data_IF_445724103246
#
_entry.id   IF_445724103246
#
_cell.length_a   1.000
_cell.length_b   1.000
_cell.length_c   1.000
_cell.angle_alpha   90.00
_cell.angle_beta   90.00
_cell.angle_gamma   90.00
#
_symmetry.space_group_name_H-M   'P 1'
#
loop_
_entity.id
_entity.type
_entity.pdbx_description
1 polymer ?
#
# COMPACT_ATOMS: atom_id res chain seq x y z
N UNK A 1 15.92 5.51 -22.05
CA UNK A 1 14.86 4.98 -21.44
C UNK A 1 15.05 4.66 -19.89
N UNK A 2 14.54 5.46 -19.18
CA UNK A 2 14.78 4.59 -17.85
C UNK A 2 13.76 4.11 -16.80
N UNK A 3 13.76 2.84 -15.97
CA UNK A 3 12.97 2.09 -15.57
C UNK A 3 11.63 2.51 -15.18
N UNK A 4 11.46 3.69 -14.50
CA UNK A 4 10.57 4.60 -13.72
C UNK A 4 9.45 4.72 -15.18
N UNK A 5 9.51 5.43 -16.08
CA UNK A 5 9.09 5.65 -18.10
C UNK A 5 8.20 3.95 -17.78
N UNK A 6 9.32 3.11 -18.01
CA UNK A 6 9.05 2.05 -18.61
C UNK A 6 7.88 1.05 -17.49
N UNK A 7 8.05 1.09 -16.30
CA UNK A 7 6.97 0.91 -15.32
C UNK A 7 5.73 1.32 -15.47
N UNK A 8 6.01 2.68 -15.75
CA UNK A 8 4.86 3.72 -15.98
C UNK A 8 3.61 3.03 -17.04
N UNK A 9 4.47 3.00 -18.26
CA UNK A 9 3.78 2.67 -19.25
C UNK A 9 3.84 1.05 -19.46
N UNK A 10 4.81 0.23 -18.48
CA UNK A 10 3.86 -1.22 -18.54
C UNK A 10 2.62 -1.93 -17.69
N UNK A 11 2.63 -0.63 -16.45
CA UNK A 11 1.61 -0.99 -15.47
C UNK A 11 0.32 -0.14 -16.51
N UNK A 12 0.11 0.63 -17.38
CA UNK A 12 -1.17 1.94 -17.38
C UNK A 12 -2.23 0.93 -17.57
N UNK A 13 -2.02 -0.37 -18.56
CA UNK A 13 -3.74 -1.36 -18.36
C UNK A 13 -4.21 -1.67 -16.91
N UNK A 14 -3.24 -1.90 -16.22
CA UNK A 14 -3.27 -2.78 -14.91
C UNK A 14 -4.21 -1.42 -13.52
N UNK A 15 -2.95 -0.35 -13.95
CA UNK A 15 -3.80 0.90 -13.30
C UNK A 15 -5.39 1.15 -13.66
N UNK A 16 -5.55 1.38 -14.45
CA UNK A 16 -7.35 1.70 -15.19
C UNK A 16 -7.66 1.03 -15.25
N UNK A 17 -7.42 -0.80 -14.77
CA UNK A 17 -8.80 -2.02 -14.70
C UNK A 17 -8.67 -1.50 -13.47
N UNK A 18 -7.93 -1.24 -12.11
CA UNK A 18 -8.00 -0.97 -10.84
C UNK A 18 -8.61 0.00 -10.53
N UNK A 19 -8.50 1.29 -11.42
CA UNK A 19 -9.58 2.13 -11.19
C UNK A 19 -11.19 2.15 -11.51
N UNK A 20 -11.26 1.24 -12.56
CA UNK A 20 -12.54 0.65 -13.21
C UNK A 20 -13.06 -0.17 -11.75
N UNK A 21 -12.32 -0.65 -10.68
CA UNK A 21 -13.41 -1.78 -9.95
C UNK A 21 -14.36 -0.22 -9.36
N UNK A 22 -16.02 -1.40 -8.77
CA UNK A 22 -16.60 -0.84 -8.18
C UNK A 22 -16.17 0.16 -7.16
N UNK A 23 -15.08 -0.63 -6.23
CA UNK A 23 -15.10 -0.14 -5.09
C UNK A 23 -13.94 1.49 -4.91
N UNK A 24 -12.86 1.05 -6.26
CA UNK A 24 -11.68 2.25 -6.27
C UNK A 24 -12.79 3.60 -7.29
N UNK A 25 -13.78 2.98 -8.50
CA UNK A 25 -14.49 3.84 -8.72
C UNK A 25 -15.12 4.77 -8.19
N UNK A 26 -16.15 4.31 -6.80
CA UNK A 26 -16.83 4.47 -5.75
C UNK A 26 -16.07 5.32 -4.48
N UNK A 27 -14.95 5.18 -4.28
CA UNK A 27 -13.82 5.63 -3.60
C UNK A 27 -13.78 7.07 -4.02
N UNK A 28 -13.04 7.22 -5.46
CA UNK A 28 -13.02 8.72 -6.30
C UNK A 28 -13.98 9.15 -6.37
N UNK A 29 -15.46 8.63 -6.41
CA UNK A 29 -16.48 9.79 -6.38
C UNK A 29 -16.72 10.20 -4.85
N UNK A 30 -16.18 10.05 -4.04
CA UNK A 30 -16.16 10.70 -2.35
C UNK A 30 -17.72 9.46 -1.62
N UNK A 31 -17.27 8.23 -2.06
CA UNK A 31 -18.88 7.37 -1.69
C UNK A 31 -17.30 6.02 -1.25
N UNK A 32 -17.10 6.42 0.35
CA UNK A 32 -16.96 5.24 0.89
C UNK A 32 -17.25 5.20 2.05
N UNK A 33 -17.04 4.07 2.82
CA UNK A 33 -18.16 4.17 3.95
C UNK A 33 -16.37 2.98 4.61
N UNK A 34 -16.66 3.68 6.02
CA UNK A 34 -15.28 2.97 7.38
C UNK A 34 -15.50 1.25 7.03
N UNK A 35 -17.06 0.42 6.99
CA UNK A 35 -16.16 -0.48 6.77
C UNK A 35 -15.55 -1.44 5.73
N UNK A 36 -15.84 -0.70 4.54
CA UNK A 36 -15.55 -0.80 3.26
C UNK A 36 -13.94 -0.53 3.64
N UNK A 37 -13.75 0.92 3.91
CA UNK A 37 -12.18 1.66 4.54
C UNK A 37 -11.37 0.69 4.90
N UNK A 38 -11.84 0.05 6.36
CA UNK A 38 -11.12 -0.88 7.25
C UNK A 38 -10.51 -2.10 6.58
N UNK A 39 -11.72 -2.68 5.89
CA UNK A 39 -11.07 -3.70 5.36
C UNK A 39 -10.23 -3.36 4.06
N UNK A 40 -9.66 -2.83 3.44
CA UNK A 40 -9.24 -2.24 3.05
C UNK A 40 -7.51 -2.06 3.41
N UNK A 41 -7.82 -1.40 4.74
CA UNK A 41 -6.80 -1.26 5.99
C UNK A 41 -5.89 -2.93 6.11
N UNK A 42 -6.91 -3.75 6.39
CA UNK A 42 -6.57 -5.05 7.30
C UNK A 42 -6.01 -5.84 5.78
N UNK A 43 -6.58 -5.46 4.51
CA UNK A 43 -5.69 -6.63 3.56
C UNK A 43 -4.40 -5.78 3.41
N UNK A 44 -4.16 -4.66 3.33
CA UNK A 44 -2.91 -3.62 3.30
C UNK A 44 -1.84 -3.98 4.43
N UNK A 45 -2.47 -4.17 5.61
CA UNK A 45 -1.20 -4.59 6.43
C UNK A 45 -0.66 -5.99 6.05
N UNK A 46 -1.17 -6.73 5.57
CA UNK A 46 -0.48 -8.33 4.86
C UNK A 46 0.11 -8.14 4.10
N UNK A 47 -0.19 -7.37 3.00
CA UNK A 47 0.85 -7.06 2.23
C UNK A 47 1.74 -5.95 1.99
N UNK A 48 1.56 -4.85 2.72
CA UNK A 48 2.72 -4.20 3.48
C UNK A 48 4.04 -5.11 3.94
N UNK A 49 3.04 -5.92 5.13
CA UNK A 49 3.94 -6.72 6.00
C UNK A 49 4.80 -7.61 5.11
N UNK A 50 4.20 -8.05 4.28
CA UNK A 50 4.94 -8.88 3.14
C UNK A 50 5.98 -8.57 2.47
N UNK A 51 5.46 -6.97 1.79
CA UNK A 51 6.49 -6.45 0.98
C UNK A 51 7.94 -5.71 2.06
N UNK A 52 7.74 -5.21 3.36
CA UNK A 52 8.51 -5.07 4.02
C UNK A 52 9.80 -6.25 4.72
N UNK A 53 9.26 -7.23 4.68
CA UNK A 53 9.62 -8.05 5.42
C UNK A 53 10.87 -9.07 4.08
N UNK A 54 10.30 -9.10 3.15
CA UNK A 54 10.88 -9.40 1.93
C UNK A 54 12.31 -8.37 1.75
N UNK A 55 11.51 -7.13 1.75
CA UNK A 55 12.62 -5.94 1.57
C UNK A 55 13.39 -6.33 2.24
N UNK A 56 13.37 -6.38 3.32
CA UNK A 56 14.34 -6.65 4.82
C UNK A 56 15.38 -7.54 4.59
N UNK A 57 14.71 -9.13 4.54
CA UNK A 57 15.59 -10.22 4.12
C UNK A 57 16.02 -9.81 3.05
N UNK A 58 16.33 -9.11 2.61
CA UNK A 58 17.12 -8.99 0.61
C UNK A 58 18.11 -7.87 0.70
N UNK A 59 17.85 -7.08 1.84
CA UNK A 59 18.65 -5.71 1.93
C UNK A 59 20.19 -6.07 1.54
N UNK A 60 21.02 -7.26 1.67
CA UNK A 60 22.26 -7.59 0.60
C UNK A 60 22.03 -7.47 -0.54
N UNK A 61 20.95 -7.79 -1.31
CA UNK A 61 21.11 -7.53 -2.51
C UNK A 61 21.00 -6.13 -2.88
N UNK A 62 22.37 -6.10 -3.96
CA UNK A 62 22.72 -4.83 -4.53
C UNK A 62 21.77 -3.98 -5.35
N UNK A 63 20.59 -4.60 -5.85
CA UNK A 63 19.54 -3.70 -6.89
C UNK A 63 18.48 -3.33 -5.55
N UNK A 64 17.93 -4.44 -4.91
CA UNK A 64 16.61 -4.13 -3.97
C UNK A 64 17.46 -2.54 -3.26
N UNK A 65 18.78 -2.93 -2.24
CA UNK A 65 18.98 -2.15 -1.41
C UNK A 65 18.82 -0.83 -1.85
N UNK A 66 18.82 -0.54 -3.28
CA UNK A 66 19.23 0.87 -3.70
C UNK A 66 17.67 1.19 -4.41
N UNK A 67 16.96 0.68 -3.61
CA UNK A 67 15.02 1.01 -3.51
C UNK A 67 14.88 0.88 -2.04
N UNK A 68 15.49 -0.21 -1.20
CA UNK A 68 14.95 -0.16 0.01
C UNK A 68 14.90 1.03 0.87
N UNK A 69 14.25 1.59 1.10
CA UNK A 69 13.52 3.36 1.60
C UNK A 69 12.88 3.13 2.80
N UNK A 70 13.62 2.72 4.45
CA UNK A 70 12.55 3.06 5.73
C UNK A 70 11.44 3.82 5.70
N UNK A 71 12.12 5.29 5.41
CA UNK A 71 10.91 6.06 5.20
C UNK A 71 9.52 6.45 4.61
N UNK A 72 9.61 4.91 3.71
CA UNK A 72 8.28 5.00 2.47
C UNK A 72 7.65 3.61 3.82
N UNK A 73 8.21 2.92 4.44
CA UNK A 73 7.22 1.88 5.29
C UNK A 73 6.38 2.20 5.92
N UNK A 74 5.33 1.36 5.62
CA UNK A 74 3.61 1.67 6.15
C UNK A 74 3.51 0.71 7.10
N UNK A 75 4.08 -0.74 7.76
CA UNK A 75 3.59 -1.13 8.39
C UNK A 75 2.94 -0.43 9.80
N UNK A 76 4.12 -0.06 10.17
CA UNK A 76 3.71 0.86 11.50
C UNK A 76 2.40 1.99 11.66
N UNK A 77 2.23 2.61 10.12
CA UNK A 77 1.09 3.70 9.99
C UNK A 77 -0.34 3.05 9.73
N UNK A 78 -0.25 1.93 8.90
CA UNK A 78 -1.30 0.63 8.97
C UNK A 78 -1.82 0.42 10.43
N UNK A 79 -0.69 -0.03 11.16
CA UNK A 79 -0.77 -0.35 12.39
C UNK A 79 -2.09 1.00 13.29
N UNK A 80 -1.58 1.57 13.26
CA UNK A 80 -2.11 2.86 13.91
C UNK A 80 -3.97 2.56 13.46
N UNK A 81 -3.94 3.23 12.26
CA UNK A 81 -5.56 2.75 11.95
C UNK A 81 -6.30 1.72 12.05
N UNK A 82 -5.40 0.09 12.27
CA UNK A 82 -6.11 -0.78 12.43
C UNK A 82 -6.45 -0.61 14.37
N UNK A 83 -5.54 -0.12 14.95
CA UNK A 83 -6.19 0.08 16.27
C UNK A 83 -7.11 1.29 16.42
N UNK A 84 -7.76 2.37 15.48
CA UNK A 84 -8.73 2.90 15.36
C UNK A 84 -9.80 2.32 14.97
N UNK A 85 -9.68 1.44 13.59
CA UNK A 85 -10.96 0.58 12.97
C UNK A 85 -11.77 -0.80 14.17
N UNK A 86 -10.42 -0.94 14.42
CA UNK A 86 -11.02 -2.35 15.70
C UNK A 86 -10.43 -2.87 16.44
N UNK A 87 -10.25 -1.23 17.32
CA UNK A 87 -9.24 -1.29 18.59
C UNK A 87 -8.11 -2.15 19.17
N UNK A 88 -8.14 -1.60 20.45
CA UNK A 88 -6.73 -2.76 21.04
C UNK A 88 -6.15 -4.04 20.63
N UNK A 89 -6.93 -4.84 20.42
CA UNK A 89 -7.26 -5.83 19.83
C UNK A 89 -7.07 -6.62 18.26
N UNK A 90 -7.13 -5.68 17.31
CA UNK A 90 -7.26 -5.97 15.95
C UNK A 90 -5.85 -6.82 15.47
N UNK A 91 -5.15 -7.01 15.92
CA UNK A 91 -4.52 -8.36 15.65
C UNK A 91 -4.74 -9.83 16.04
N UNK A 92 -5.72 -9.72 16.78
CA UNK A 92 -6.15 -11.16 17.00
C UNK A 92 -7.70 -11.35 16.45
N UNK A 93 -8.04 -10.41 15.88
CA UNK A 93 -9.39 -10.44 15.16
C UNK A 93 -9.32 -10.17 13.64
N UNK A 94 -7.89 -9.35 13.30
CA UNK A 94 -8.02 -9.19 11.69
C UNK A 94 -8.02 -10.75 10.99
N UNK A 95 -8.40 -10.95 9.44
CA UNK A 95 -7.94 -11.85 8.47
C UNK A 95 -7.55 -11.61 7.20
N UNK A 96 -6.90 -12.10 6.77
CA UNK A 96 -6.88 -11.71 5.61
C UNK A 96 -7.14 -12.14 4.48
N UNK A 97 -8.04 -11.16 3.08
CA UNK A 97 -9.04 -12.16 2.39
C UNK A 97 -8.48 -12.98 1.44
N UNK A 98 -9.13 -13.82 0.69
CA UNK A 98 -8.40 -14.82 -0.30
C UNK A 98 -8.11 -13.53 -1.36
N UNK A 99 -8.10 -13.16 -1.85
CA UNK A 99 -7.20 -12.39 -2.76
C UNK A 99 -6.00 -11.75 -2.44
N UNK A 100 -6.11 -11.28 -0.88
CA UNK A 100 -4.79 -11.03 -0.09
C UNK A 100 -3.78 -11.67 -0.06
N UNK A 101 -4.11 -12.71 0.55
CA UNK A 101 -3.51 -14.43 0.67
C UNK A 101 -2.67 -14.68 -0.94
N UNK A 102 -3.26 -14.48 -1.80
CA UNK A 102 -3.07 -15.20 -2.99
C UNK A 102 -1.86 -13.90 -3.36
N UNK A 103 -2.01 -12.76 -3.19
CA UNK A 103 -0.91 -11.62 -3.42
C UNK A 103 0.11 -11.76 -2.77
N UNK A 104 -0.03 -12.11 -1.51
CA UNK A 104 0.89 -12.25 -0.28
C UNK A 104 2.02 -13.55 -0.71
N UNK A 105 1.35 -14.67 -1.19
CA UNK A 105 1.79 -15.56 -1.77
C UNK A 105 2.74 -15.26 -2.86
N UNK A 106 2.54 -14.48 -3.77
CA UNK A 106 2.52 -14.29 -5.13
C UNK A 106 4.11 -13.17 -5.09
N UNK A 107 4.12 -12.92 -3.69
CA UNK A 107 5.39 -11.85 -3.17
C UNK A 107 6.60 -12.41 -2.44
N UNK A 108 5.74 -13.53 -1.68
CA UNK A 108 6.82 -14.37 -1.38
C UNK A 108 7.93 -15.34 -2.78
N UNK A 109 6.50 -15.89 -3.29
CA UNK A 109 7.06 -16.84 -4.35
C UNK A 109 8.44 -15.79 -5.29
N UNK A 110 8.30 -14.53 -5.42
CA UNK A 110 8.75 -13.94 -6.70
C UNK A 110 9.87 -13.61 -5.47
N UNK A 111 9.98 -13.19 -4.26
CA UNK A 111 10.90 -13.13 -3.11
C UNK A 111 12.36 -14.36 -3.50
N UNK A 112 11.40 -15.32 -3.49
CA UNK A 112 12.39 -16.86 -3.60
C UNK A 112 12.47 -17.33 -5.44
N UNK A 113 12.17 -16.70 -5.77
CA UNK A 113 12.59 -17.12 -7.25
C UNK A 113 14.35 -16.37 -7.49
N UNK A 114 14.74 -17.01 -8.83
CA UNK A 114 16.21 -16.54 -8.82
C UNK A 114 16.36 -15.08 -9.89
N UNK A 115 14.84 -14.57 -9.68
CA UNK A 115 14.77 -13.09 -10.06
C UNK A 115 14.25 -12.38 -8.69
N UNK A 116 14.69 -12.00 -7.67
CA UNK A 116 14.11 -11.50 -6.38
C UNK A 116 14.02 -10.17 -6.92
N UNK A 117 14.85 -9.77 -7.52
CA UNK A 117 14.63 -8.00 -8.47
C UNK A 117 13.50 -7.98 -8.64
N UNK A 118 12.62 -8.66 -9.31
CA UNK A 118 11.46 -7.99 -9.93
C UNK A 118 10.66 -7.71 -8.68
N UNK A 119 10.63 -8.38 -7.38
CA UNK A 119 9.95 -7.01 -6.07
C UNK A 119 9.71 -5.74 -6.54
N UNK A 120 10.96 -5.19 -7.37
CA UNK A 120 10.50 -3.65 -7.57
C UNK A 120 9.29 -3.52 -8.21
N UNK A 121 8.87 -4.05 -9.11
CA UNK A 121 7.73 -4.35 -9.68
C UNK A 121 6.48 -3.37 -8.56
N UNK A 122 6.14 -4.76 -7.49
CA UNK A 122 5.65 -4.93 -6.30
C UNK A 122 5.68 -3.18 -4.88
N UNK A 123 7.15 -2.99 -4.78
CA UNK A 123 7.41 -2.05 -4.25
C UNK A 123 6.60 -0.55 -5.21
N UNK A 124 7.16 -0.36 -6.31
CA UNK A 124 6.89 0.56 -7.17
C UNK A 124 5.22 0.95 -7.19
N UNK A 125 4.43 -0.11 -7.49
CA UNK A 125 3.10 0.03 -7.50
C UNK A 125 2.45 0.71 -6.54
N UNK A 126 2.78 0.27 -5.18
CA UNK A 126 2.82 0.16 -4.03
C UNK A 126 2.83 1.59 -3.66
N UNK A 127 4.04 2.18 -3.22
CA UNK A 127 4.45 3.23 -2.22
C UNK A 127 4.45 4.42 -3.34
N UNK A 128 5.14 4.17 -4.82
CA UNK A 128 4.69 5.32 -5.61
C UNK A 128 3.45 5.74 -5.86
N UNK A 129 2.36 4.92 -5.80
CA UNK A 129 0.88 4.68 -6.17
C UNK A 129 0.84 5.34 -4.76
N UNK A 130 1.15 5.80 -3.66
CA UNK A 130 0.37 6.06 -2.33
C UNK A 130 0.94 7.21 -2.08
N UNK A 131 2.04 7.67 -2.58
CA UNK A 131 2.97 9.13 -2.58
C UNK A 131 2.48 9.77 -3.38
N UNK A 132 1.89 9.73 -4.38
CA UNK A 132 1.54 10.35 -5.58
C UNK A 132 -0.35 10.29 -5.62
N UNK A 133 -0.81 9.13 -5.62
CA UNK A 133 -2.41 9.43 -5.42
C UNK A 133 -2.80 9.30 -4.23
N UNK A 134 -2.30 9.14 -3.39
CA UNK A 134 -2.98 9.09 -1.41
C UNK A 134 -3.37 9.78 -1.36
N UNK A 135 -2.34 11.48 -0.84
CA UNK A 135 -2.52 12.45 -0.87
C UNK A 135 -4.45 12.75 -0.94
N UNK A 136 -4.90 12.19 -2.14
CA UNK A 136 -5.99 12.69 -3.18
C UNK A 136 -7.03 11.61 -2.35
N UNK A 137 -6.54 10.93 -2.08
CA UNK A 137 -7.41 9.71 -1.71
C UNK A 137 -7.71 9.96 0.06
N UNK A 138 -6.68 10.22 0.63
CA UNK A 138 -6.81 10.63 2.16
C UNK A 138 -8.09 11.74 2.23
N UNK A 139 -7.68 12.94 1.37
CA UNK A 139 -8.29 13.67 1.14
C UNK A 139 -10.02 13.05 1.09
N UNK A 140 -9.90 12.33 0.09
CA UNK A 140 -11.39 11.60 -0.01
C UNK A 140 -12.15 11.03 1.06
N UNK A 141 -11.38 10.32 1.75
CA UNK A 141 -11.50 9.22 2.52
C UNK A 141 -12.12 10.13 3.76
N UNK A 142 -11.08 11.30 4.55
CA UNK A 142 -11.67 12.37 5.42
C UNK A 142 -12.61 12.89 4.93
N UNK A 143 -13.32 13.04 4.28
CA UNK A 143 -14.53 14.01 3.83
C UNK A 143 -15.74 13.30 3.78
N UNK A 144 -15.91 11.69 3.25
CA UNK A 144 -16.74 10.74 3.34
C UNK A 144 -17.03 10.10 3.99
N UNK A 145 -16.19 9.89 5.26
CA UNK A 145 -16.07 9.19 6.52
C UNK A 145 -16.42 10.21 7.38
N UNK A 146 -16.38 11.39 7.36
CA UNK A 146 -16.55 12.47 8.27
C UNK A 146 -15.66 12.44 9.46
N UNK A 147 -14.24 11.99 9.32
CA UNK A 147 -13.43 11.50 10.19
C UNK A 147 -12.92 12.80 11.19
N UNK A 148 -12.41 12.62 12.52
CA UNK A 148 -12.01 13.51 13.13
C UNK A 148 -10.33 13.45 12.61
N UNK A 149 -9.84 14.58 12.64
CA UNK A 149 -8.81 15.31 12.56
C UNK A 149 -7.90 14.67 12.76
N UNK A 150 -6.63 13.51 12.22
CA UNK A 150 -5.47 13.04 12.46
C UNK A 150 -5.56 11.90 12.50
N UNK A 151 -7.37 11.29 12.57
CA UNK A 151 -7.11 9.85 12.96
C UNK A 151 -7.84 9.41 11.94
N UNK A 152 -7.26 8.05 11.56
CA UNK A 152 -7.68 6.72 10.66
C UNK A 152 -7.37 6.43 9.51
N UNK A 153 -6.39 7.60 9.79
CA UNK A 153 -5.89 7.91 7.84
C UNK A 153 -3.82 8.08 7.88
N UNK A 154 -3.75 7.26 8.83
CA UNK A 154 -2.13 7.36 9.47
C UNK A 154 -1.64 6.77 8.07
N UNK A 155 -2.04 5.78 7.21
CA UNK A 155 -1.20 5.37 6.36
C UNK A 155 -0.79 6.14 5.06
N UNK A 156 -1.58 7.42 4.88
CA UNK A 156 -1.16 8.14 3.63
C UNK A 156 -0.06 9.27 4.37
N UNK A 157 0.29 9.35 5.92
CA UNK A 157 1.42 10.03 6.16
C UNK A 157 2.58 9.71 6.20
N UNK A 158 3.29 10.37 5.01
CA UNK A 158 4.89 10.02 5.00
C UNK A 158 5.73 11.00 5.70
N UNK A 159 5.78 11.15 7.06
CA UNK A 159 6.13 12.78 8.10
C UNK A 159 7.65 12.71 7.47
N UNK A 160 8.82 11.58 7.13
CA UNK A 160 10.02 11.51 6.83
C UNK A 160 10.35 12.27 5.40
N UNK A 161 8.95 12.39 4.86
CA UNK A 161 9.25 13.06 3.25
C UNK A 161 8.77 14.32 3.12
N UNK A 162 9.43 15.18 3.44
CA UNK A 162 8.81 16.81 2.84
C UNK A 162 8.40 17.31 1.49
N UNK A 163 8.75 16.67 0.06
CA UNK A 163 8.18 16.57 -0.68
C UNK A 163 7.68 15.32 -1.53
N UNK A 164 5.92 14.90 -1.65
CA UNK A 164 5.83 13.96 -2.25
C UNK A 164 5.75 13.63 -3.76
N UNK A 165 6.14 15.25 -4.26
CA UNK A 165 6.09 14.95 -5.81
C UNK A 165 7.25 14.77 -6.35
N UNK A 166 8.88 14.70 -5.45
CA UNK A 166 9.83 14.56 -5.65
C UNK A 166 10.28 13.66 -6.16
#
# INVERSE_FOLDING_TARGET
MGLAKDLKVGTKRSHTAAENTKFVASFLRGVVDEDSYKTLMRDFYFVYSAIEEEMQRLEDDGFLSAINFPELNRVEAIKKDLRYYYGPNWSTVIKPSEACIRYVERIHEVADSNEPYLLVGHHYTRYLGDLSGGQILKNIAEKAMDLPKDVGLAFYEFDDIADKKE
#
